data_IF_793121358418
#
_entry.id   IF_793121358418
#
_cell.length_a   1.000
_cell.length_b   1.000
_cell.length_c   1.000
_cell.angle_alpha   90.00
_cell.angle_beta   90.00
_cell.angle_gamma   90.00
#
_symmetry.space_group_name_H-M   'P 1'
#
loop_
_entity.id
_entity.type
_entity.pdbx_description
1 polymer ?
#
# COMPACT_ATOMS: atom_id res chain seq x y z
N UNK A 1 29.42 -47.36 9.35
CA UNK A 1 29.37 -46.35 10.13
C UNK A 1 29.01 -45.20 9.42
N UNK A 2 27.56 -44.90 9.70
CA UNK A 2 26.77 -43.87 9.01
C UNK A 2 26.99 -42.50 9.55
N UNK A 3 27.64 -41.48 8.73
CA UNK A 3 28.16 -40.51 8.93
C UNK A 3 26.60 -39.82 9.09
N UNK A 4 26.94 -38.68 10.06
CA UNK A 4 25.21 -38.22 10.77
C UNK A 4 26.05 -37.01 10.00
N UNK A 5 25.20 -36.51 8.80
CA UNK A 5 25.26 -35.18 8.05
C UNK A 5 24.61 -34.41 9.52
N UNK A 6 25.56 -33.49 10.07
CA UNK A 6 25.58 -32.55 10.55
C UNK A 6 24.72 -31.62 9.78
N UNK A 7 23.71 -31.22 10.26
CA UNK A 7 22.68 -30.13 9.72
C UNK A 7 24.06 -28.72 9.91
N UNK A 8 24.33 -28.17 9.22
CA UNK A 8 25.06 -26.49 9.25
C UNK A 8 24.43 -25.84 9.89
N UNK A 9 24.92 -25.29 10.80
CA UNK A 9 24.06 -24.19 11.78
C UNK A 9 24.16 -22.78 11.61
N UNK A 10 25.13 -22.62 10.29
CA UNK A 10 25.22 -20.99 9.42
C UNK A 10 24.35 -20.96 8.21
N UNK A 11 23.13 -21.74 8.24
CA UNK A 11 21.95 -21.81 7.31
C UNK A 11 20.69 -20.77 8.08
N UNK A 12 21.21 -19.71 8.92
CA UNK A 12 20.28 -19.19 9.82
C UNK A 12 20.26 -17.67 9.48
N UNK A 13 19.13 -17.78 8.65
CA UNK A 13 18.25 -16.35 8.41
C UNK A 13 18.70 -15.55 7.26
N UNK A 14 18.77 -15.71 6.51
CA UNK A 14 18.60 -14.61 5.08
C UNK A 14 16.94 -14.25 5.30
N UNK A 15 16.79 -13.45 6.19
CA UNK A 15 15.19 -13.24 5.62
C UNK A 15 15.17 -12.24 4.30
N UNK A 16 14.54 -12.96 3.16
CA UNK A 16 14.50 -12.15 1.81
C UNK A 16 13.15 -10.97 2.26
N UNK A 17 13.56 -9.63 1.36
CA UNK A 17 12.56 -8.58 1.52
C UNK A 17 11.26 -8.92 1.23
N UNK A 18 10.82 -10.32 0.25
CA UNK A 18 9.80 -10.71 -0.04
C UNK A 18 8.97 -11.64 1.41
N UNK A 19 10.16 -12.30 2.22
CA UNK A 19 9.20 -12.83 3.11
C UNK A 19 8.82 -11.60 4.63
N UNK A 20 9.84 -10.51 4.45
CA UNK A 20 9.23 -9.80 5.25
C UNK A 20 7.94 -9.03 5.10
N UNK A 21 7.98 -9.05 3.44
CA UNK A 21 6.85 -8.07 2.52
C UNK A 21 5.72 -8.78 2.99
N UNK A 22 5.56 -10.51 2.96
CA UNK A 22 4.64 -10.98 3.10
C UNK A 22 4.16 -11.55 4.68
N UNK A 23 5.10 -11.61 5.43
CA UNK A 23 4.70 -11.30 7.02
C UNK A 23 4.03 -10.10 7.14
N UNK A 24 4.67 -9.09 6.60
CA UNK A 24 4.05 -7.62 7.71
C UNK A 24 2.08 -7.64 6.68
N UNK A 25 2.17 -8.38 5.55
CA UNK A 25 0.88 -8.29 5.08
C UNK A 25 -0.20 -9.05 6.01
N UNK A 26 0.30 -10.21 6.42
CA UNK A 26 -0.28 -11.47 6.80
C UNK A 26 -0.71 -11.02 8.27
N UNK A 27 0.44 -10.33 8.91
CA UNK A 27 0.08 -9.52 10.22
C UNK A 27 -1.12 -8.33 10.41
N UNK A 28 -2.28 -8.84 10.71
CA UNK A 28 -3.68 -8.32 11.22
C UNK A 28 -3.42 -7.02 12.02
N UNK A 29 -2.21 -6.93 12.40
CA UNK A 29 -2.57 -5.54 12.97
C UNK A 29 -1.58 -4.71 12.52
N UNK A 30 -0.87 -4.68 11.01
CA UNK A 30 -0.81 -3.67 10.10
C UNK A 30 -1.93 -3.03 9.14
N UNK A 31 -3.39 -4.04 9.45
CA UNK A 31 -4.64 -3.45 9.30
C UNK A 31 -5.81 -3.27 9.98
N UNK A 32 -5.94 -1.55 9.52
CA UNK A 32 -7.03 -1.50 10.54
C UNK A 32 -8.64 -1.90 10.22
N UNK A 33 -8.73 -2.60 9.57
CA UNK A 33 -9.86 -3.78 8.77
C UNK A 33 -9.09 -4.40 7.75
N UNK A 34 -9.75 -5.60 7.99
CA UNK A 34 -9.67 -6.83 7.01
C UNK A 34 -11.07 -6.47 5.77
N UNK A 35 -10.76 -5.25 4.93
CA UNK A 35 -12.44 -5.07 4.61
C UNK A 35 -12.18 -4.07 3.20
N UNK A 36 -12.67 -3.59 2.53
CA UNK A 36 -12.61 -2.52 1.25
C UNK A 36 -12.15 -1.30 1.96
N UNK A 37 -12.70 -1.03 2.82
CA UNK A 37 -12.19 -0.02 3.32
C UNK A 37 -10.59 -0.09 4.41
N UNK A 38 -10.41 -0.79 4.21
CA UNK A 38 -8.89 -1.20 5.10
C UNK A 38 -8.19 -0.72 4.56
N UNK A 39 -7.49 0.10 5.70
CA UNK A 39 -5.78 0.76 5.12
C UNK A 39 -4.82 0.26 5.55
N UNK A 40 -3.98 -0.15 4.73
CA UNK A 40 -2.58 -0.74 5.30
C UNK A 40 -1.73 0.27 6.08
N UNK A 41 -0.95 -0.44 7.36
CA UNK A 41 0.57 0.96 7.72
C UNK A 41 1.90 -0.90 8.11
N UNK A 42 2.72 -0.86 7.43
CA UNK A 42 3.87 -0.76 7.43
C UNK A 42 5.44 -0.49 7.61
N UNK A 43 5.77 0.33 8.40
CA UNK A 43 6.99 0.49 8.38
C UNK A 43 7.75 0.15 8.14
N UNK A 44 7.97 -1.56 7.87
CA UNK A 44 9.26 -2.97 7.49
C UNK A 44 8.26 -3.39 6.38
N UNK A 45 7.11 -2.81 5.44
CA UNK A 45 7.12 -3.25 4.24
C UNK A 45 7.43 -2.27 3.58
N UNK A 46 8.59 -1.99 2.75
CA UNK A 46 9.30 -0.91 1.52
C UNK A 46 7.75 -0.93 0.62
N UNK A 47 7.30 -1.24 0.62
CA UNK A 47 6.23 -1.15 -0.54
C UNK A 47 5.51 -0.27 -0.21
N UNK A 48 5.13 0.84 -1.43
CA UNK A 48 4.01 1.70 -1.71
C UNK A 48 2.83 1.27 -1.81
N UNK A 49 2.51 0.46 -2.92
CA UNK A 49 1.52 -0.21 -3.21
C UNK A 49 1.06 -1.55 -2.95
N UNK A 50 0.37 -2.01 -2.00
CA UNK A 50 -0.36 -3.03 -1.84
C UNK A 50 -1.28 -3.55 -2.02
N UNK A 51 -1.08 -4.90 -2.26
CA UNK A 51 -2.46 -5.97 -2.56
C UNK A 51 -3.66 -6.17 -1.15
N UNK A 52 -5.04 -5.48 -1.53
CA UNK A 52 -5.95 -5.66 -0.65
C UNK A 52 -5.83 -7.22 -0.11
N UNK A 53 -6.46 -7.90 1.01
CA UNK A 53 -6.40 -9.38 1.54
C UNK A 53 -7.60 -9.88 0.68
N UNK A 54 -8.40 -9.61 0.16
CA UNK A 54 -9.23 -9.91 -0.35
C UNK A 54 -9.09 -9.70 -1.53
N UNK A 55 -9.34 -11.13 -2.79
CA UNK A 55 -8.94 -10.95 -4.37
C UNK A 55 -10.02 -10.07 -4.54
N UNK A 56 -9.82 -9.11 -5.91
CA UNK A 56 -11.02 -8.43 -6.14
C UNK A 56 -11.16 -7.30 -5.57
N UNK A 57 -10.73 -6.86 -4.37
CA UNK A 57 -10.74 -5.82 -3.86
C UNK A 57 -9.65 -4.49 -4.46
N UNK A 58 -8.57 -5.26 -5.27
CA UNK A 58 -8.02 -4.13 -5.66
C UNK A 58 -6.32 -4.01 -5.28
N UNK A 59 -5.90 -2.61 -5.07
CA UNK A 59 -5.06 -2.25 -4.33
C UNK A 59 -4.50 -1.29 -3.51
N UNK A 60 -4.32 -1.25 -2.28
CA UNK A 60 -4.34 -0.30 -1.63
C UNK A 60 -2.54 0.70 -1.68
N UNK A 61 -2.51 1.86 -0.72
CA UNK A 61 -1.46 2.11 -0.46
C UNK A 61 -0.70 1.92 0.90
N UNK A 62 0.54 1.78 1.06
CA UNK A 62 0.89 1.64 2.60
C UNK A 62 1.17 3.61 2.94
N UNK A 63 0.51 3.59 4.33
CA UNK A 63 0.48 4.70 4.93
C UNK A 63 1.31 5.19 5.82
N UNK A 64 2.01 4.19 5.58
CA UNK A 64 3.26 4.38 6.76
C UNK A 64 4.33 5.03 6.41
N UNK A 65 4.48 4.99 4.45
CA UNK A 65 5.48 6.07 4.04
C UNK A 65 5.17 7.28 3.73
N UNK A 66 5.74 8.62 3.38
CA UNK A 66 5.22 9.46 3.30
C UNK A 66 4.73 9.85 1.40
N UNK A 67 5.66 8.67 0.67
CA UNK A 67 4.90 8.37 -0.62
C UNK A 67 3.77 8.13 -0.66
N UNK A 68 3.53 7.21 0.20
CA UNK A 68 2.08 6.84 0.06
C UNK A 68 0.99 6.99 0.84
N UNK A 69 0.99 8.29 1.62
CA UNK A 69 0.65 9.01 1.60
C UNK A 69 0.23 10.41 1.08
N UNK A 70 1.40 10.69 0.05
CA UNK A 70 1.29 11.91 -0.96
C UNK A 70 0.21 10.94 -1.91
N UNK A 71 0.59 9.88 -2.76
CA UNK A 71 -0.19 9.01 -3.29
C UNK A 71 -1.88 9.20 -2.70
N UNK A 72 -2.14 8.90 -1.46
CA UNK A 72 -3.16 8.89 -0.89
C UNK A 72 -3.85 10.17 -1.18
N UNK A 73 -3.47 11.51 -1.00
CA UNK A 73 -3.79 13.03 -1.58
C UNK A 73 -4.43 12.71 -2.72
N UNK A 74 -3.25 12.64 -3.47
CA UNK A 74 -3.58 12.84 -5.24
C UNK A 74 -4.80 11.53 -5.77
N UNK A 75 -4.83 10.69 -4.98
CA UNK A 75 -6.51 10.35 -5.78
C UNK A 75 -7.63 10.78 -5.10
N UNK A 76 -7.16 11.26 -4.22
CA UNK A 76 -8.77 12.08 -3.53
C UNK A 76 -9.24 13.46 -4.34
N UNK A 77 -7.43 14.25 -4.11
CA UNK A 77 -7.73 15.48 -4.63
C UNK A 77 -7.49 15.92 -6.56
N UNK A 78 -6.82 15.00 -6.96
CA UNK A 78 -6.74 15.34 -8.25
C UNK A 78 -7.85 15.18 -9.43
N UNK A 79 -8.93 14.17 -8.84
CA UNK A 79 -10.24 14.04 -9.59
C UNK A 79 -11.06 15.24 -9.48
N UNK A 80 -11.29 15.94 -8.18
CA UNK A 80 -11.68 16.61 -7.90
C UNK A 80 -11.08 18.13 -8.04
N UNK A 81 -9.89 18.37 -8.46
CA UNK A 81 -9.29 19.20 -9.36
C UNK A 81 -9.94 19.63 -10.27
N UNK A 82 -9.71 18.32 -11.08
CA UNK A 82 -9.80 17.90 -12.65
C UNK A 82 -11.25 18.66 -12.58
N UNK A 83 -12.18 17.75 -11.64
CA UNK A 83 -14.03 18.40 -11.95
C UNK A 83 -14.29 19.69 -11.90
N UNK A 84 -13.69 20.40 -10.90
CA UNK A 84 -13.47 22.09 -10.45
C UNK A 84 -12.75 22.75 -11.83
N UNK A 85 -11.43 22.07 -12.35
CA UNK A 85 -11.22 23.11 -13.70
C UNK A 85 -12.13 22.89 -14.40
N UNK A 86 -12.85 21.93 -15.12
CA UNK A 86 -13.59 21.30 -16.36
C UNK A 86 -15.24 22.04 -15.73
N UNK A 87 -15.45 22.47 -14.42
CA UNK A 87 -16.79 23.06 -14.89
C UNK A 87 -16.56 24.48 -14.81
N UNK A 88 -14.97 25.35 -14.09
CA UNK A 88 -15.32 26.26 -14.51
C UNK A 88 -14.94 27.17 -15.69
N UNK A 89 -13.97 26.13 -16.56
CA UNK A 89 -13.71 26.32 -18.00
C UNK A 89 -14.85 26.41 -18.99
N UNK A 90 -15.76 25.01 -18.74
CA UNK A 90 -17.18 24.73 -19.65
C UNK A 90 -18.13 25.85 -19.86
N UNK A 91 -17.74 26.69 -17.89
CA UNK A 91 -19.13 27.73 -17.99
C UNK A 91 -18.45 28.66 -18.15
N UNK A 92 -18.30 29.59 -18.79
CA UNK A 92 -18.04 31.22 -19.33
C UNK A 92 -19.29 32.39 -18.56
N UNK A 93 -20.05 31.67 -18.25
CA UNK A 93 -21.12 32.72 -17.40
C UNK A 93 -21.08 32.63 -16.21
N UNK A 94 -20.02 33.28 -15.64
CA UNK A 94 -19.87 33.98 -14.22
C UNK A 94 -19.24 34.80 -14.07
N UNK A 95 -18.85 35.55 -15.43
CA UNK A 95 -17.55 36.95 -15.49
C UNK A 95 -18.04 37.97 -16.79
N UNK A 96 -19.22 38.21 -16.59
CA UNK A 96 -19.69 39.42 -17.51
C UNK A 96 -20.64 40.11 -16.26
N UNK A 97 -20.24 40.61 -15.62
CA UNK A 97 -21.02 42.00 -14.64
C UNK A 97 -20.01 43.17 -14.81
#
# INVERSE_FOLDING_TARGET
>A
MRATVAADPVKERIVTPQQIQQAEWENPANWSTRGPLGVYFSKADPRIWVPKTRPGLGWTVNLAHPAGVAWMFGLLLLPTAVLIGVLAFACPCAGAG
#
